data_IF_898498045965
#
_entry.id   IF_898498045965
#
_cell.length_a   1.000
_cell.length_b   1.000
_cell.length_c   1.000
_cell.angle_alpha   90.00
_cell.angle_beta   90.00
_cell.angle_gamma   90.00
#
_symmetry.space_group_name_H-M   'P 1'
#
loop_
_entity.id
_entity.type
_entity.pdbx_description
1 polymer ?
#
# COMPACT_ATOMS: atom_id res chain seq x y z
N UNK A 1 7.39 23.20 -18.19
CA UNK A 1 9.00 22.89 -16.73
C UNK A 1 8.18 22.63 -16.08
N UNK A 2 6.81 22.68 -15.49
CA UNK A 2 6.13 22.16 -14.77
C UNK A 2 5.67 20.63 -14.46
N UNK A 3 5.36 20.20 -16.11
CA UNK A 3 5.28 18.33 -16.18
C UNK A 3 6.29 17.43 -15.50
N UNK A 4 7.91 17.70 -15.74
CA UNK A 4 8.85 17.21 -15.34
C UNK A 4 8.91 17.15 -13.68
N UNK A 5 8.70 18.06 -12.85
CA UNK A 5 8.62 18.20 -11.38
C UNK A 5 7.33 17.51 -10.87
N UNK A 6 6.35 16.42 -11.02
CA UNK A 6 5.13 15.69 -10.41
C UNK A 6 4.95 14.47 -11.50
N UNK A 7 5.74 13.91 -11.38
CA UNK A 7 5.45 12.66 -11.55
C UNK A 7 5.38 11.95 -10.60
N UNK A 8 4.04 11.53 -11.00
CA UNK A 8 3.15 10.46 -9.55
C UNK A 8 4.20 8.82 -9.34
N UNK A 9 4.59 8.41 -8.33
CA UNK A 9 5.05 6.86 -8.52
C UNK A 9 3.62 6.06 -8.92
N UNK A 10 3.56 5.33 -9.58
CA UNK A 10 2.81 4.49 -9.47
C UNK A 10 2.60 3.05 -9.04
N UNK A 11 2.01 2.43 -8.31
CA UNK A 11 1.92 0.85 -7.76
C UNK A 11 1.31 -0.10 -9.20
N UNK A 12 2.43 -1.19 -9.18
CA UNK A 12 1.85 -2.11 -9.96
C UNK A 12 0.88 -3.14 -9.48
N UNK A 13 -0.56 -2.34 -9.99
CA UNK A 13 -1.46 -3.63 -9.81
C UNK A 13 -1.31 -4.73 -10.24
N UNK A 14 -0.70 -5.07 -11.52
CA UNK A 14 -0.31 -6.71 -12.49
C UNK A 14 0.49 -7.11 -11.47
N UNK A 15 1.30 -6.79 -10.98
CA UNK A 15 2.78 -7.35 -9.66
C UNK A 15 1.33 -7.86 -8.53
N UNK A 16 0.65 -6.97 -8.16
CA UNK A 16 -0.07 -7.45 -7.15
C UNK A 16 -1.24 -8.57 -7.29
N UNK A 17 -1.19 -8.32 -8.03
CA UNK A 17 -2.32 -9.43 -8.45
C UNK A 17 -1.58 -10.97 -8.56
N UNK A 18 -0.83 -10.76 -9.65
CA UNK A 18 0.17 -12.04 -9.76
C UNK A 18 0.70 -12.24 -8.76
N UNK A 19 1.04 -11.18 -7.20
CA UNK A 19 1.70 -11.85 -6.18
C UNK A 19 0.27 -13.02 -5.11
N UNK A 20 -0.69 -12.42 -5.35
CA UNK A 20 -1.63 -13.38 -4.90
C UNK A 20 -2.21 -14.44 -5.94
N UNK A 21 -2.46 -14.46 -6.76
CA UNK A 21 -3.21 -15.84 -7.58
C UNK A 21 -1.34 -16.73 -7.12
N UNK A 22 -0.17 -16.23 -7.52
CA UNK A 22 0.86 -17.43 -6.90
C UNK A 22 0.46 -17.93 -5.42
N UNK A 23 0.41 -16.85 -4.57
CA UNK A 23 -0.16 -17.08 -3.29
C UNK A 23 -1.26 -18.10 -3.17
N UNK A 24 -2.42 -17.46 -3.85
CA UNK A 24 -3.72 -19.05 -3.62
C UNK A 24 -3.09 -20.21 -4.47
N UNK A 25 -2.73 -20.37 -5.43
CA UNK A 25 -1.75 -21.46 -6.31
C UNK A 25 -0.72 -22.53 -5.56
N UNK A 26 0.08 -21.51 -4.63
CA UNK A 26 1.16 -22.09 -3.83
C UNK A 26 0.45 -22.58 -2.24
N UNK A 27 -0.62 -22.26 -2.14
CA UNK A 27 -1.13 -22.70 -0.68
C UNK A 27 -2.47 -23.97 -1.09
N UNK A 28 -2.71 -23.88 -2.79
CA UNK A 28 -3.43 -25.41 -2.76
C UNK A 28 -2.64 -26.47 -2.91
N UNK A 29 -1.49 -25.97 -3.37
CA UNK A 29 -0.50 -27.11 -3.79
C UNK A 29 0.07 -27.28 -2.14
N UNK A 30 0.30 -26.40 -1.60
CA UNK A 30 0.99 -27.05 -0.41
C UNK A 30 -0.04 -27.63 0.05
N UNK A 31 -1.70 -27.64 0.05
CA UNK A 31 -2.40 -28.88 1.03
C UNK A 31 -2.34 -29.81 0.30
N UNK A 32 -2.20 -30.28 -1.08
CA UNK A 32 -2.38 -31.22 -1.99
C UNK A 32 -1.33 -31.93 -1.69
N UNK A 33 0.30 -31.22 -1.79
CA UNK A 33 1.25 -32.14 -1.27
C UNK A 33 1.16 -33.07 0.26
N UNK A 34 0.75 -31.88 1.30
CA UNK A 34 0.77 -32.52 2.65
C UNK A 34 -0.31 -33.52 2.77
N UNK A 35 -1.53 -33.94 1.95
CA UNK A 35 -2.43 -34.69 2.01
C UNK A 35 -1.48 -35.97 1.20
N UNK A 36 -0.93 -35.62 0.44
CA UNK A 36 -0.31 -36.93 -0.21
C UNK A 36 0.86 -37.03 0.63
N UNK A 37 1.62 -36.36 1.10
CA UNK A 37 2.01 -37.13 1.84
C UNK A 37 2.00 -37.61 3.23
N UNK A 38 0.91 -37.37 3.57
CA UNK A 38 0.57 -38.16 4.99
C UNK A 38 -0.10 -39.49 5.21
N UNK A 39 -0.92 -39.76 2.61
CA UNK A 39 -1.48 -40.91 2.58
C UNK A 39 0.06 -41.54 2.41
N UNK A 40 0.80 -41.03 2.00
CA UNK A 40 2.51 -41.76 1.47
C UNK A 40 3.00 -42.61 2.88
N UNK A 41 3.19 -41.56 3.85
CA UNK A 41 3.47 -41.90 4.87
C UNK A 41 3.02 -43.26 5.82
N UNK A 42 1.50 -43.37 5.84
CA UNK A 42 0.23 -44.24 5.83
C UNK A 42 0.87 -45.78 5.18
N UNK A 43 0.59 -45.65 3.85
CA UNK A 43 0.72 -46.87 3.19
C UNK A 43 2.19 -47.05 3.25
N UNK A 44 2.84 -46.41 3.77
CA UNK A 44 4.92 -46.72 3.60
C UNK A 44 5.13 -46.76 1.86
N UNK A 45 4.42 -46.05 1.18
CA UNK A 45 4.95 -45.62 -0.26
C UNK A 45 5.87 -44.49 -0.25
N UNK A 46 7.25 -45.14 -0.62
CA UNK A 46 8.35 -44.27 -0.89
C UNK A 46 8.10 -43.22 -2.29
N UNK A 47 7.34 -43.83 -3.30
CA UNK A 47 7.29 -43.16 -4.80
C UNK A 47 6.30 -41.68 -4.53
N UNK A 48 5.34 -42.21 -3.76
CA UNK A 48 4.21 -41.18 -3.73
C UNK A 48 4.76 -40.50 -2.12
N UNK A 49 5.67 -40.76 -1.73
CA UNK A 49 6.17 -39.38 -0.74
C UNK A 49 7.15 -38.58 -1.72
N UNK A 50 8.34 -39.04 -2.37
CA UNK A 50 8.46 -38.40 -3.91
C UNK A 50 8.21 -37.46 -4.11
N UNK A 51 6.67 -37.87 -4.73
CA UNK A 51 5.93 -37.04 -5.63
C UNK A 51 5.34 -35.69 -4.92
N UNK A 52 5.33 -35.86 -3.57
CA UNK A 52 4.16 -35.43 -2.04
C UNK A 52 5.53 -34.10 -1.93
N UNK A 53 6.75 -34.72 -1.80
CA UNK A 53 8.12 -33.81 -1.71
C UNK A 53 8.43 -32.44 -2.36
N UNK A 54 8.12 -32.94 -3.55
CA UNK A 54 8.31 -32.14 -5.27
C UNK A 54 6.99 -31.56 -5.64
N UNK A 55 6.01 -31.61 -4.60
CA UNK A 55 4.53 -30.89 -4.87
C UNK A 55 4.82 -29.63 -3.64
N UNK A 56 5.13 -30.24 -2.78
CA UNK A 56 5.64 -29.22 -1.82
C UNK A 56 6.50 -27.95 -1.57
N UNK A 57 7.78 -28.38 -2.74
CA UNK A 57 8.99 -28.11 -2.71
C UNK A 57 8.19 -26.88 -4.36
N UNK A 58 7.67 -26.95 -5.02
CA UNK A 58 6.67 -25.87 -6.15
C UNK A 58 6.22 -24.94 -4.59
N UNK A 59 4.97 -25.67 -4.03
CA UNK A 59 4.49 -24.66 -3.39
C UNK A 59 5.06 -23.65 -2.61
N UNK A 60 6.09 -24.48 -2.39
CA UNK A 60 7.18 -23.11 -1.03
C UNK A 60 7.97 -22.35 -2.23
N UNK A 61 8.30 -22.47 -3.25
CA UNK A 61 8.72 -21.45 -4.50
C UNK A 61 7.67 -21.00 -5.09
N UNK A 62 6.70 -21.01 -5.33
CA UNK A 62 5.54 -20.29 -5.54
C UNK A 62 5.07 -19.26 -4.51
N UNK A 63 4.74 -19.93 -3.50
CA UNK A 63 4.96 -18.85 -1.86
C UNK A 63 6.13 -17.77 -1.57
N UNK A 64 7.27 -18.25 -1.86
CA UNK A 64 8.21 -16.94 -1.84
C UNK A 64 8.23 -16.19 -2.65
N UNK A 65 8.20 -16.20 -3.89
CA UNK A 65 7.68 -15.44 -5.06
C UNK A 65 6.70 -14.72 -4.92
N UNK A 66 5.64 -14.96 -4.27
CA UNK A 66 4.50 -14.44 -3.87
C UNK A 66 4.46 -13.47 -3.05
N UNK A 67 5.46 -13.87 -1.82
CA UNK A 67 5.74 -12.99 -0.70
C UNK A 67 6.39 -12.12 -0.73
N UNK A 68 7.75 -12.36 -2.06
CA UNK A 68 8.18 -10.74 -2.52
C UNK A 68 7.89 -10.08 -3.52
N UNK A 69 6.68 -9.96 -4.28
CA UNK A 69 6.19 -9.75 -4.74
C UNK A 69 4.91 -8.60 -3.87
N UNK A 70 4.33 -9.28 -3.17
CA UNK A 70 3.67 -8.80 -2.24
C UNK A 70 4.79 -7.06 -0.79
N UNK A 71 5.61 -7.83 -0.82
CA UNK A 71 6.27 -6.63 -0.25
C UNK A 71 6.63 -5.90 -0.99
N UNK A 72 7.00 -6.08 -2.19
CA UNK A 72 7.72 -5.08 -3.17
C UNK A 72 6.22 -4.46 -3.59
N UNK A 73 5.00 -4.52 -3.38
CA UNK A 73 3.77 -3.67 -3.58
C UNK A 73 3.77 -2.86 -2.54
N UNK A 74 3.80 -3.37 -1.46
CA UNK A 74 3.70 -2.92 -0.36
C UNK A 74 4.80 -1.45 -0.17
N UNK A 75 5.60 -1.96 -0.19
CA UNK A 75 7.04 -0.75 -0.27
C UNK A 75 6.48 0.51 -1.49
N UNK A 76 5.88 -0.07 -2.52
CA UNK A 76 5.11 0.67 -3.70
C UNK A 76 4.01 1.79 -2.78
N UNK A 77 3.41 1.14 -2.29
CA UNK A 77 2.52 1.98 -1.55
C UNK A 77 2.98 3.16 -0.34
N UNK A 78 4.09 3.40 -0.11
CA UNK A 78 4.54 4.08 1.06
C UNK A 78 5.07 4.91 -0.01
N UNK A 79 6.02 4.44 -1.45
CA UNK A 79 6.39 5.46 -1.83
C UNK A 79 5.59 6.42 -2.96
N UNK A 80 4.95 5.75 -3.22
CA UNK A 80 3.40 6.27 -4.15
C UNK A 80 3.11 7.81 -3.23
N UNK A 81 2.12 7.11 -2.18
CA UNK A 81 1.77 8.64 -0.76
C UNK A 81 3.07 9.26 -0.16
N UNK A 82 3.77 8.90 -0.27
CA UNK A 82 5.34 9.90 0.30
C UNK A 82 5.36 10.56 -1.03
N UNK A 83 6.10 10.33 -2.36
CA UNK A 83 6.10 11.34 -3.97
C UNK A 83 4.69 12.35 -3.63
N UNK A 84 3.46 11.64 -3.80
CA UNK A 84 2.38 12.65 -3.60
C UNK A 84 2.08 13.64 -2.51
N UNK A 85 2.57 13.56 -1.50
CA UNK A 85 2.93 14.28 -0.46
C UNK A 85 3.46 15.27 -0.66
N UNK A 86 4.98 14.77 -1.27
CA UNK A 86 5.87 15.76 -1.53
C UNK A 86 6.01 16.74 -2.62
N UNK A 87 5.19 16.59 -3.66
CA UNK A 87 4.55 16.74 -5.22
C UNK A 87 3.90 18.25 -4.17
N UNK A 88 3.01 17.49 -3.44
CA UNK A 88 1.67 18.35 -3.29
C UNK A 88 2.28 19.53 -2.46
N UNK A 89 3.31 19.29 -1.45
CA UNK A 89 3.73 20.29 -0.98
C UNK A 89 4.61 21.36 -1.73
N UNK A 90 5.28 20.68 -2.64
CA UNK A 90 6.40 21.72 -3.85
C UNK A 90 5.56 22.79 -4.15
N UNK A 91 4.41 22.26 -4.90
CA UNK A 91 3.19 23.24 -5.53
C UNK A 91 2.53 23.67 -4.94
N UNK A 92 2.05 23.52 -3.61
CA UNK A 92 1.61 24.90 -2.53
C UNK A 92 2.90 25.26 -2.26
N UNK A 93 4.08 25.04 -1.68
CA UNK A 93 5.03 26.04 -1.49
C UNK A 93 5.12 27.30 -2.40
N UNK A 94 4.80 26.31 -3.86
CA UNK A 94 5.48 27.54 -5.08
C UNK A 94 4.13 28.61 -5.00
N UNK A 95 2.68 28.04 -4.75
CA UNK A 95 1.49 29.12 -5.09
C UNK A 95 1.63 29.83 -3.72
N UNK A 96 1.86 29.39 -3.01
CA UNK A 96 1.88 30.19 -1.57
C UNK A 96 2.94 31.71 -1.66
N UNK A 97 4.08 31.85 -2.46
CA UNK A 97 5.16 32.17 -2.90
C UNK A 97 4.10 33.91 -4.25
N UNK A 98 3.11 32.63 -4.96
CA UNK A 98 2.59 33.39 -6.12
C UNK A 98 1.34 34.38 -5.55
N UNK A 99 0.70 34.37 -4.60
CA UNK A 99 -0.47 34.77 -4.27
C UNK A 99 0.03 35.82 -3.48
N UNK A 100 -1.11 36.64 -4.06
CA UNK A 100 -0.84 38.36 -3.37
C UNK A 100 -1.84 38.07 -1.96
N UNK A 101 -3.09 37.60 -2.00
CA UNK A 101 -3.63 37.04 -1.07
C UNK A 101 -3.53 36.62 0.87
N UNK A 102 -3.22 37.37 1.07
CA UNK A 102 -3.00 36.64 2.63
C UNK A 102 -3.33 35.85 3.42
N UNK A 103 -4.54 35.93 3.05
CA UNK A 103 -5.12 34.93 4.06
C UNK A 103 -5.16 33.22 3.18
N UNK A 104 -5.09 33.23 1.59
CA UNK A 104 -5.09 31.85 0.95
C UNK A 104 -3.37 31.60 1.04
N UNK A 105 -2.63 32.79 1.40
CA UNK A 105 -0.86 32.38 1.78
C UNK A 105 -0.90 31.76 3.19
N UNK A 106 -1.31 31.87 3.76
CA UNK A 106 -1.65 31.53 5.79
C UNK A 106 -2.22 30.04 5.73
N UNK A 107 -2.99 30.06 4.67
CA UNK A 107 -4.14 28.63 4.59
C UNK A 107 -3.00 27.45 4.10
N UNK A 108 -2.23 28.13 2.79
CA UNK A 108 -1.70 27.09 1.84
C UNK A 108 -0.27 26.84 3.03
N UNK A 109 0.31 27.79 3.83
CA UNK A 109 1.57 27.14 4.16
C UNK A 109 1.47 26.25 5.69
N UNK A 110 -0.01 26.68 6.03
CA UNK A 110 -0.31 25.71 7.29
C UNK A 110 -0.77 24.68 6.69
N UNK A 111 -1.38 24.17 5.74
CA UNK A 111 -1.52 23.00 5.06
C UNK A 111 -0.33 22.18 4.85
N UNK A 112 0.90 22.85 4.26
CA UNK A 112 2.25 22.58 3.79
C UNK A 112 2.50 22.24 4.91
N UNK A 113 2.97 22.61 6.21
CA UNK A 113 3.41 22.26 7.70
C UNK A 113 2.98 21.22 7.92
N UNK A 114 1.30 20.98 7.67
CA UNK A 114 0.25 19.62 8.37
C UNK A 114 1.16 18.89 7.22
N UNK A 115 0.91 18.83 5.94
CA UNK A 115 1.64 17.93 4.91
C UNK A 115 3.11 17.41 5.31
N UNK A 116 3.84 18.20 6.34
CA UNK A 116 5.83 17.83 6.06
C UNK A 116 5.64 16.99 7.78
N UNK A 117 4.69 16.95 8.53
CA UNK A 117 4.23 16.05 9.19
C UNK A 117 3.59 14.38 9.21
N UNK A 118 3.62 14.22 8.44
CA UNK A 118 2.47 13.00 7.44
C UNK A 118 3.62 12.26 7.34
N UNK A 119 4.05 11.34 7.94
CA UNK A 119 5.53 10.21 7.93
C UNK A 119 4.52 8.89 7.93
N UNK A 120 4.93 8.37 6.92
CA UNK A 120 4.69 6.67 6.86
C UNK A 120 5.53 5.96 7.77
N UNK A 121 5.63 5.57 8.57
CA UNK A 121 6.63 4.13 9.47
C UNK A 121 6.79 2.99 8.68
N UNK A 122 7.51 3.56 7.53
CA UNK A 122 8.57 2.79 6.59
C UNK A 122 9.79 1.83 7.68
N UNK A 123 9.90 2.17 8.78
CA UNK A 123 10.57 1.38 9.73
C UNK A 123 9.70 0.13 9.88
N UNK A 124 8.52 0.22 10.50
CA UNK A 124 7.83 -0.90 10.40
C UNK A 124 7.49 -2.07 9.35
N UNK A 125 7.67 -1.06 8.20
CA UNK A 125 8.06 -2.52 6.70
C UNK A 125 9.08 -3.12 6.90
N UNK A 126 9.89 -2.34 7.22
CA UNK A 126 11.26 -3.39 6.95
C UNK A 126 11.66 -4.09 8.10
N UNK A 127 10.98 -3.84 9.42
CA UNK A 127 11.35 -5.04 10.76
C UNK A 127 10.35 -6.32 10.09
N UNK A 128 9.22 -5.67 9.85
CA UNK A 128 8.16 -7.11 9.61
C UNK A 128 9.13 -7.84 8.27
N UNK A 129 9.29 -7.54 6.88
CA UNK A 129 10.16 -8.62 6.22
C UNK A 129 11.21 -8.54 7.09
N UNK A 130 12.01 -8.15 7.58
CA UNK A 130 13.12 -9.01 8.05
C UNK A 130 12.64 -10.24 8.80
N UNK A 131 11.67 -9.74 9.35
CA UNK A 131 11.07 -10.86 10.73
C UNK A 131 10.57 -11.82 9.89
N UNK A 132 9.64 -11.68 8.79
CA UNK A 132 9.52 -12.73 7.92
C UNK A 132 10.48 -13.50 7.61
N UNK A 133 11.27 -12.87 6.62
CA UNK A 133 12.79 -13.67 6.47
C UNK A 133 13.40 -14.93 7.35
N UNK A 134 13.01 -14.16 8.64
CA UNK A 134 14.03 -14.62 9.41
C UNK A 134 13.22 -15.83 9.91
N UNK A 135 11.66 -16.21 10.45
CA UNK A 135 10.46 -16.88 10.55
C UNK A 135 10.77 -18.08 9.47
N UNK A 136 10.81 -17.99 7.97
CA UNK A 136 11.10 -18.86 7.26
C UNK A 136 11.96 -19.97 7.88
N UNK A 137 13.08 -19.44 7.82
CA UNK A 137 14.16 -20.14 8.50
C UNK A 137 14.54 -20.93 9.70
N UNK A 138 13.52 -19.75 10.65
CA UNK A 138 14.32 -20.08 12.33
C UNK A 138 13.31 -21.97 12.71
N UNK A 139 12.61 -22.86 11.57
CA UNK A 139 12.14 -23.91 12.15
C UNK A 139 10.95 -23.92 13.17
N UNK A 140 11.18 -24.56 14.37
CA UNK A 140 9.97 -24.52 15.27
C UNK A 140 10.00 -23.07 16.61
N UNK A 141 10.80 -22.47 15.91
CA UNK A 141 10.68 -20.72 16.27
C UNK A 141 10.18 -19.77 15.37
N UNK A 142 9.72 -20.25 13.97
CA UNK A 142 9.14 -19.85 12.68
C UNK A 142 8.08 -18.70 13.56
N UNK A 143 7.04 -19.12 14.72
CA UNK A 143 5.92 -18.45 15.00
C UNK A 143 6.04 -17.41 15.60
N UNK A 144 7.38 -17.11 16.63
CA UNK A 144 7.66 -16.00 17.33
C UNK A 144 7.68 -15.29 16.10
N UNK A 145 8.61 -15.14 15.64
CA UNK A 145 8.82 -14.05 14.31
C UNK A 145 7.69 -13.74 13.18
N UNK A 146 6.78 -14.63 13.13
CA UNK A 146 5.64 -14.49 12.43
C UNK A 146 4.88 -13.45 13.04
N UNK A 147 4.69 -13.96 14.54
CA UNK A 147 3.68 -12.57 15.06
C UNK A 147 4.56 -11.94 15.37
N UNK A 148 5.50 -11.66 15.85
CA UNK A 148 6.07 -10.17 15.77
C UNK A 148 6.17 -9.44 14.22
N UNK A 149 6.53 -10.06 13.03
CA UNK A 149 6.25 -9.61 12.02
C UNK A 149 4.97 -9.04 11.67
N UNK A 150 4.14 -9.53 12.49
CA UNK A 150 2.57 -9.50 11.67
C UNK A 150 2.40 -8.38 12.68
N UNK A 151 2.65 -7.83 13.89
CA UNK A 151 2.27 -6.63 14.76
C UNK A 151 2.97 -5.45 13.65
N UNK A 152 4.44 -5.39 13.32
CA UNK A 152 5.19 -4.29 12.47
C UNK A 152 3.85 -4.04 11.35
N UNK A 153 3.73 -5.36 10.73
CA UNK A 153 2.86 -5.19 9.67
C UNK A 153 1.78 -4.50 9.87
N UNK A 154 0.62 -4.54 11.23
CA UNK A 154 -0.36 -3.56 11.73
C UNK A 154 0.44 -2.05 11.82
N UNK A 155 1.19 -2.22 12.23
CA UNK A 155 1.59 -1.02 12.79
C UNK A 155 2.14 -0.09 11.60
N UNK A 156 2.62 -0.97 10.23
CA UNK A 156 2.78 -0.51 8.75
C UNK A 156 1.49 -0.12 8.15
N UNK A 157 0.19 -1.07 8.37
CA UNK A 157 -0.93 -0.52 7.46
C UNK A 157 -1.61 0.32 7.74
N UNK A 158 -2.01 0.57 9.65
CA UNK A 158 -2.41 1.55 10.45
C UNK A 158 -1.76 3.26 9.53
N UNK A 159 -0.28 3.24 10.00
CA UNK A 159 0.45 4.23 9.28
C UNK A 159 -0.26 4.62 7.90
N UNK A 160 -0.23 3.83 6.86
CA UNK A 160 -0.83 4.09 5.65
C UNK A 160 -1.71 4.60 5.58
N UNK A 161 -3.27 3.36 6.16
CA UNK A 161 -4.75 4.36 6.08
C UNK A 161 -4.82 5.63 6.48
N UNK A 162 -4.03 5.83 7.90
CA UNK A 162 -4.32 7.33 8.41
C UNK A 162 -3.81 8.04 7.70
N UNK A 163 -2.67 8.07 6.85
CA UNK A 163 -1.71 9.13 6.41
C UNK A 163 -2.96 9.33 4.98
N UNK A 164 -3.33 7.89 4.13
CA UNK A 164 -3.91 8.64 3.45
C UNK A 164 -5.54 9.13 3.23
N UNK A 165 -6.41 8.37 4.51
CA UNK A 165 -7.23 9.57 5.18
C UNK A 165 -7.02 10.86 5.48
N UNK A 166 -5.62 10.91 6.24
CA UNK A 166 -5.57 12.66 6.13
C UNK A 166 -5.49 13.19 5.00
N UNK A 167 -4.46 12.83 4.34
CA UNK A 167 -4.44 13.57 3.12
C UNK A 167 -5.36 13.83 2.16
N UNK A 168 -6.19 12.33 1.55
CA UNK A 168 -7.73 13.24 1.19
C UNK A 168 -8.37 14.24 1.73
N UNK A 169 -8.56 14.00 3.20
CA UNK A 169 -9.63 14.76 3.78
C UNK A 169 -9.08 16.34 4.21
N UNK A 170 -7.43 16.41 3.71
CA UNK A 170 -6.79 17.74 3.74
C UNK A 170 -6.85 18.35 2.25
N UNK A 171 -6.99 17.66 1.50
CA UNK A 171 -7.01 18.30 0.12
C UNK A 171 -8.45 18.36 -0.64
N UNK A 172 -9.11 17.23 0.21
CA UNK A 172 -10.51 17.45 -0.42
C UNK A 172 -11.23 19.20 0.52
N UNK A 173 -10.57 19.56 0.91
CA UNK A 173 -10.68 20.70 2.08
C UNK A 173 -9.87 22.35 1.03
N UNK A 174 -8.46 21.54 0.64
CA UNK A 174 -7.75 22.90 -0.02
C UNK A 174 -8.26 23.15 -1.36
N UNK A 175 -8.77 22.21 -1.51
CA UNK A 175 -8.80 21.90 -3.70
C UNK A 175 -10.01 22.90 -3.71
N UNK A 176 -11.18 22.63 -3.03
CA UNK A 176 -11.96 23.49 -3.33
C UNK A 176 -12.16 25.40 -2.73
N UNK A 177 -11.41 24.93 -1.92
CA UNK A 177 -11.13 26.52 -1.13
C UNK A 177 -10.46 27.64 -2.02
N UNK A 178 -9.07 26.95 -2.80
CA UNK A 178 -8.31 27.71 -3.82
C UNK A 178 -8.82 27.89 -5.04
N UNK A 179 -10.20 26.87 -5.39
CA UNK A 179 -10.57 27.04 -7.07
C UNK A 179 -11.76 27.51 -6.63
N UNK A 180 -12.42 27.87 -5.76
CA UNK A 180 -13.63 28.99 -5.39
C UNK A 180 -14.79 28.33 -6.22
N UNK A 181 -14.50 26.80 -6.25
CA UNK A 181 -15.95 26.05 -6.88
C UNK A 181 -15.92 24.88 -6.72
N UNK A 182 -17.01 24.09 -6.68
CA UNK A 182 -17.56 22.87 -5.82
C UNK A 182 -16.36 21.82 -6.82
N UNK A 183 -15.86 21.11 -6.35
CA UNK A 183 -14.64 20.06 -7.22
C UNK A 183 -16.13 18.82 -7.60
N UNK A 184 -16.33 18.56 -8.78
CA UNK A 184 -16.97 17.84 -8.87
C UNK A 184 -16.60 16.06 -8.70
N UNK A 185 -15.17 16.31 -8.97
CA UNK A 185 -14.02 14.81 -8.85
C UNK A 185 -14.03 14.84 -7.15
N UNK A 186 -15.22 13.62 -6.78
CA UNK A 186 -14.56 13.82 -5.01
C UNK A 186 -13.19 12.59 -5.26
N UNK A 187 -12.18 13.71 -4.41
CA UNK A 187 -10.64 13.29 -4.55
C UNK A 187 -10.65 11.56 -3.29
N UNK A 188 -11.84 11.55 -2.88
CA UNK A 188 -11.53 10.90 -1.34
C UNK A 188 -11.72 9.49 -2.19
N UNK A 189 -11.11 8.76 -2.97
CA UNK A 189 -11.01 7.32 -3.38
C UNK A 189 -10.17 6.07 -2.68
N UNK A 190 -9.46 6.54 -1.76
CA UNK A 190 -9.18 5.52 -0.66
C UNK A 190 -10.15 5.12 0.53
N UNK A 191 -10.68 4.14 0.54
CA UNK A 191 -11.64 3.61 1.55
C UNK A 191 -11.18 3.57 2.95
N UNK A 192 -11.83 4.38 3.67
CA UNK A 192 -11.58 4.26 5.16
C UNK A 192 -11.45 3.24 5.63
N UNK A 193 -10.43 3.02 6.40
CA UNK A 193 -9.90 1.70 7.19
C UNK A 193 -9.77 1.37 8.42
N UNK A 194 -9.95 0.81 9.30
CA UNK A 194 -10.15 0.59 11.09
C UNK A 194 -9.14 -0.91 10.58
N UNK A 195 -7.29 -0.44 11.48
CA UNK A 195 -6.73 -1.92 11.49
C UNK A 195 -7.35 -2.55 11.99
N UNK A 196 -8.32 -2.17 12.92
CA UNK A 196 -8.70 -3.84 14.04
C UNK A 196 -9.89 -4.58 13.27
N UNK A 197 -10.29 -4.27 12.36
CA UNK A 197 -11.41 -4.52 11.56
C UNK A 197 -10.56 -5.47 10.45
N UNK A 198 -9.25 -4.80 10.29
CA UNK A 198 -8.49 -5.44 8.68
C UNK A 198 -8.02 -6.70 9.53
N UNK A 199 -7.27 -6.26 11.12
CA UNK A 199 -6.76 -7.93 12.01
C UNK A 199 -8.02 -8.88 11.88
N UNK A 200 -9.29 -8.56 12.70
CA UNK A 200 -10.29 -9.25 12.66
C UNK A 200 -10.47 -10.26 11.78
N UNK A 201 -11.16 -9.33 10.44
CA UNK A 201 -11.31 -10.05 8.84
C UNK A 201 -10.39 -11.17 7.89
N UNK A 202 -8.55 -10.54 8.44
CA UNK A 202 -8.17 -11.81 8.11
C UNK A 202 -7.74 -12.54 8.88
N UNK A 203 -8.11 -12.48 10.47
CA UNK A 203 -7.79 -13.72 11.14
C UNK A 203 -9.64 -14.80 10.82
N UNK A 204 -10.42 -14.48 10.57
CA UNK A 204 -11.59 -14.52 10.43
C UNK A 204 -12.10 -15.31 8.88
N UNK A 205 -10.94 -15.15 8.31
CA UNK A 205 -10.71 -15.29 6.63
C UNK A 205 -9.97 -15.78 6.15
N UNK A 206 -8.90 -16.78 7.18
CA UNK A 206 -7.44 -17.13 7.29
C UNK A 206 -6.67 -16.50 6.32
N UNK A 207 -6.36 -15.17 6.20
CA UNK A 207 -5.72 -14.29 5.09
C UNK A 207 -5.88 -14.21 3.70
N UNK A 208 -7.39 -14.46 3.59
CA UNK A 208 -7.84 -14.26 2.09
C UNK A 208 -8.32 -12.42 1.87
N UNK A 209 -8.78 -11.90 3.43
CA UNK A 209 -8.59 -10.47 3.24
C UNK A 209 -7.31 -9.60 3.10
N UNK A 210 -6.58 -10.53 3.70
CA UNK A 210 -5.21 -9.75 2.95
C UNK A 210 -4.72 -9.83 1.74
N UNK A 211 -4.86 -10.49 0.59
CA UNK A 211 -4.92 -10.83 -0.91
C UNK A 211 -6.00 -9.49 -1.63
N UNK A 212 -7.10 -9.36 -1.26
CA UNK A 212 -8.09 -8.84 -1.34
C UNK A 212 -7.40 -7.29 -0.81
N UNK A 213 -7.05 -6.87 0.07
CA UNK A 213 -6.53 -5.89 0.31
C UNK A 213 -5.12 -5.27 -0.39
N UNK A 214 -4.48 -6.19 -0.91
CA UNK A 214 -2.98 -5.99 -1.02
C UNK A 214 -3.75 -5.24 -2.79
N UNK A 215 -4.21 -6.06 -3.60
CA UNK A 215 -5.21 -5.49 -4.80
C UNK A 215 -5.50 -4.37 -5.20
N UNK A 216 -6.62 -3.96 -3.69
CA UNK A 216 -7.27 -2.96 -4.13
C UNK A 216 -7.29 -1.45 -3.13
N UNK A 217 -6.24 -1.69 -1.96
CA UNK A 217 -5.72 -0.58 -2.25
C UNK A 217 -4.37 -0.13 -3.06
N UNK A 218 -3.92 -0.81 -4.15
CA UNK A 218 -3.23 -0.50 -4.95
C UNK A 218 -3.78 0.45 -5.28
N UNK A 219 -5.20 -0.38 -6.34
CA UNK A 219 -5.79 0.64 -7.20
C UNK A 219 -6.51 1.87 -6.74
N UNK A 220 -7.10 1.92 -5.26
CA UNK A 220 -7.61 2.97 -4.91
C UNK A 220 -6.09 4.13 -4.64
N UNK A 221 -4.87 3.59 -4.29
CA UNK A 221 -3.79 4.56 -4.40
C UNK A 221 -3.55 5.20 -5.70
N UNK A 222 -3.72 4.38 -6.86
CA UNK A 222 -3.64 5.02 -7.77
C UNK A 222 -4.71 5.98 -8.35
N UNK A 223 -5.73 5.25 -8.47
CA UNK A 223 -6.41 6.23 -8.73
C UNK A 223 -7.00 7.59 -7.85
N UNK A 224 -6.78 7.18 -6.61
CA UNK A 224 -6.52 9.25 -6.34
C UNK A 224 -5.27 9.92 -6.47
N UNK A 225 -4.32 9.41 -6.75
CA UNK A 225 -2.96 10.03 -7.64
C UNK A 225 -3.40 10.64 -8.68
N UNK A 226 -4.30 10.39 -9.57
CA UNK A 226 -4.57 10.17 -10.81
C UNK A 226 -5.61 11.69 -10.45
N UNK A 227 -6.39 11.90 -9.80
CA UNK A 227 -7.84 12.70 -9.55
C UNK A 227 -6.96 13.71 -8.78
N UNK A 228 -5.69 13.59 -8.07
CA UNK A 228 -4.79 14.78 -7.41
C UNK A 228 -4.18 14.88 -8.17
N UNK A 229 -3.81 14.55 -9.63
CA UNK A 229 -2.65 15.41 -10.11
C UNK A 229 -3.29 16.19 -10.96
N UNK A 230 -4.43 15.92 -11.83
CA UNK A 230 -5.26 16.70 -12.51
C UNK A 230 -5.85 17.77 -12.09
N UNK A 231 -6.05 17.66 -10.38
CA UNK A 231 -6.55 18.97 -10.01
C UNK A 231 -5.51 19.53 -9.13
N UNK A 232 -4.30 19.10 -9.18
CA UNK A 232 -3.12 19.86 -8.99
C UNK A 232 -2.84 20.56 -10.15
N UNK A 233 -3.22 20.60 -11.27
CA UNK A 233 -2.76 21.17 -12.63
C UNK A 233 -4.22 22.08 -12.56
N UNK A 234 -5.16 21.42 -12.38
CA UNK A 234 -6.39 22.78 -12.07
C UNK A 234 -6.19 24.01 -11.14
N UNK A 235 -5.80 23.69 -10.29
CA UNK A 235 -5.31 24.79 -9.01
C UNK A 235 -4.30 25.65 -9.12
N UNK A 236 -3.20 24.89 -10.06
CA UNK A 236 -2.31 25.73 -10.64
C UNK A 236 -2.65 26.78 -11.55
N UNK A 237 -3.16 26.29 -12.58
CA UNK A 237 -3.69 26.85 -14.12
C UNK A 237 -4.14 28.34 -13.87
N UNK A 238 -5.58 27.96 -13.00
CA UNK A 238 -6.21 29.41 -12.77
C UNK A 238 -5.79 30.14 -11.38
N UNK A 239 -4.90 29.98 -10.70
CA UNK A 239 -4.08 31.19 -10.18
C UNK A 239 -2.92 31.30 -11.01
N UNK A 240 -2.64 30.87 -12.27
CA UNK A 240 -1.67 31.89 -13.11
C UNK A 240 -2.81 32.73 -13.81
N UNK A 241 -3.59 32.10 -14.29
CA UNK A 241 -4.55 33.12 -15.29
C UNK A 241 -4.75 34.32 -14.20
N UNK A 242 -5.33 34.07 -13.05
CA UNK A 242 -5.49 35.47 -12.02
C UNK A 242 -4.42 36.56 -12.10
N UNK A 243 -2.88 36.57 -12.71
CA UNK A 243 -2.33 37.07 -12.30
C UNK A 243 -1.73 37.93 -14.02
N UNK A 244 -2.82 37.61 -15.18
CA UNK A 244 -2.60 38.05 -16.72
C UNK A 244 -3.88 39.03 -16.78
#
# INVERSE_FOLDING_TARGET
MFASLVKEKRISTSMAVTAVILGIVGTVFMFIGAVAAAEAAYYDDFDMMTGASAVMILAGLLGLVSGILQAVVMYQWSCGLKTNIENTRVIMTGLSKKITDSEKTDVIDLFSTRLSGMQLPVWAYWLYVVLYIIGLFSGAYAILFFVLGFIFLAIYLHGVFSVSESLQDMKGKIYPFLLEKVVFEDIRKINKRNIGLFILLSIVTFGIYWYYLIIKLSSEINAYTDIDSRLRESVYSKLEEKKA
#
